data_IF_382599799380
#
_entry.id   IF_382599799380
#
_cell.length_a   1.000
_cell.length_b   1.000
_cell.length_c   1.000
_cell.angle_alpha   90.00
_cell.angle_beta   90.00
_cell.angle_gamma   90.00
#
_symmetry.space_group_name_H-M   'P 1'
#
loop_
_entity.id
_entity.type
_entity.pdbx_description
1 polymer ?
#
# COMPACT_ATOMS: atom_id res chain seq x y z
N UNK A 1 11.02 -57.41 -4.55
CA UNK A 1 10.63 -55.79 -4.00
C UNK A 1 11.52 -54.45 -4.88
N UNK A 2 10.33 -53.75 -5.19
CA UNK A 2 9.85 -52.96 -4.72
C UNK A 2 8.77 -52.36 -6.34
N UNK A 3 7.93 -53.00 -6.32
CA UNK A 3 6.46 -52.12 -5.81
C UNK A 3 6.22 -50.54 -6.93
N UNK A 4 5.56 -49.82 -7.66
CA UNK A 4 4.61 -50.34 -8.23
C UNK A 4 4.23 -49.06 -9.45
N UNK A 5 3.26 -49.44 -10.25
CA UNK A 5 2.76 -48.24 -11.04
C UNK A 5 1.70 -47.77 -11.06
N UNK A 6 1.85 -46.15 -10.74
CA UNK A 6 0.68 -45.22 -10.21
C UNK A 6 0.33 -44.71 -11.58
N UNK A 7 -0.98 -45.00 -11.86
CA UNK A 7 -2.71 -44.11 -11.99
C UNK A 7 -2.65 -42.75 -12.56
N UNK A 8 -3.10 -43.28 -13.84
CA UNK A 8 -3.53 -42.07 -14.69
C UNK A 8 -4.44 -41.84 -14.29
N UNK A 9 -5.23 -40.43 -14.15
CA UNK A 9 -6.31 -39.36 -14.33
C UNK A 9 -6.02 -38.34 -14.10
N UNK A 10 -6.53 -37.57 -14.73
CA UNK A 10 -6.60 -36.17 -14.25
C UNK A 10 -8.22 -35.73 -13.75
N UNK A 11 -7.72 -34.99 -12.79
CA UNK A 11 -9.00 -34.24 -11.88
C UNK A 11 -8.81 -32.34 -11.99
N UNK A 12 -9.54 -32.14 -12.75
CA UNK A 12 -9.94 -30.45 -13.04
C UNK A 12 -10.87 -30.11 -12.43
N UNK A 13 -10.72 -29.79 -11.17
CA UNK A 13 -11.42 -28.26 -10.80
C UNK A 13 -10.74 -27.57 -9.50
N UNK A 14 -10.48 -26.16 -10.28
CA UNK A 14 -10.97 -25.00 -9.50
C UNK A 14 -9.61 -23.86 -9.78
N UNK A 15 -11.11 -22.96 -10.65
CA UNK A 15 -9.85 -21.38 -10.49
C UNK A 15 -9.32 -20.63 -9.65
N UNK A 16 -8.70 -20.82 -8.89
CA UNK A 16 -7.92 -19.79 -8.32
C UNK A 16 -8.36 -18.66 -8.76
N UNK A 17 -10.38 -18.13 -8.16
CA UNK A 17 -10.19 -16.39 -8.10
C UNK A 17 -9.80 -15.68 -6.89
N UNK A 18 -8.94 -15.70 -6.70
CA UNK A 18 -7.97 -14.86 -5.54
C UNK A 18 -8.32 -13.57 -5.82
N UNK A 19 -9.89 -13.07 -6.47
CA UNK A 19 -9.97 -11.54 -6.01
C UNK A 19 -9.20 -11.18 -4.98
N UNK A 20 -8.61 -10.92 -5.25
CA UNK A 20 -7.32 -10.17 -4.39
C UNK A 20 -8.22 -9.01 -3.88
N UNK A 21 -8.41 -9.19 -2.52
CA UNK A 21 -8.80 -7.97 -1.98
C UNK A 21 -8.07 -6.55 -2.76
N UNK A 22 -8.60 -6.31 -3.65
CA UNK A 22 -7.98 -4.78 -4.28
C UNK A 22 -8.84 -4.22 -3.68
N UNK A 23 -7.53 -2.77 -2.82
CA UNK A 23 -8.16 -1.84 -1.93
C UNK A 23 -9.32 -1.13 -2.20
N UNK A 24 -10.19 -0.61 -2.03
CA UNK A 24 -11.27 0.00 -2.51
C UNK A 24 -10.82 1.27 -3.69
N UNK A 25 -11.63 1.54 -4.44
CA UNK A 25 -11.00 2.75 -5.25
C UNK A 25 -11.02 3.95 -4.33
N UNK A 26 -10.48 4.63 -4.51
CA UNK A 26 -9.92 5.48 -3.51
C UNK A 26 -11.80 6.64 -3.60
N UNK A 27 -12.43 7.41 -2.53
CA UNK A 27 -13.20 7.89 -3.06
C UNK A 27 -12.87 9.25 -3.98
N UNK A 28 -13.71 9.71 -4.72
CA UNK A 28 -13.82 10.56 -5.62
C UNK A 28 -13.64 12.27 -5.52
N UNK A 29 -12.36 12.40 -4.95
CA UNK A 29 -12.13 14.31 -4.77
C UNK A 29 -11.48 14.02 -3.36
N UNK A 30 -10.89 12.47 -2.93
CA UNK A 30 -10.01 13.15 -1.72
C UNK A 30 -8.65 13.55 -2.00
N UNK A 31 -7.37 13.80 -0.99
CA UNK A 31 -5.95 13.98 -1.06
C UNK A 31 -5.63 12.25 -1.41
N UNK A 32 -4.74 12.00 -2.18
CA UNK A 32 -3.94 10.31 -2.62
C UNK A 32 -3.45 9.93 -1.29
N UNK A 33 -3.99 8.44 -1.36
CA UNK A 33 -3.56 7.64 0.11
C UNK A 33 -2.08 7.95 -0.03
N UNK A 34 -1.39 7.86 1.18
CA UNK A 34 0.09 7.60 1.56
C UNK A 34 0.17 6.19 0.82
N UNK A 35 -0.53 5.21 0.72
CA UNK A 35 -0.15 3.91 -0.19
C UNK A 35 0.23 4.66 -1.89
N UNK A 36 -0.47 4.62 -2.19
CA UNK A 36 -0.61 5.78 -3.67
C UNK A 36 0.40 6.74 -4.25
N UNK A 37 0.56 7.66 -3.09
CA UNK A 37 1.59 8.23 -3.34
C UNK A 37 3.20 7.53 -3.22
N UNK A 38 2.96 6.59 -2.27
CA UNK A 38 4.79 5.39 -1.52
C UNK A 38 4.83 4.63 -3.50
N UNK A 39 3.73 4.02 -3.73
CA UNK A 39 4.10 3.17 -4.80
C UNK A 39 4.40 3.90 -6.41
N UNK A 40 3.88 5.33 -6.49
CA UNK A 40 4.11 5.94 -7.60
C UNK A 40 5.57 6.57 -7.30
N UNK A 41 6.18 7.22 -6.21
CA UNK A 41 7.49 7.73 -5.69
C UNK A 41 8.54 6.55 -5.51
N UNK A 42 8.24 5.20 -4.58
CA UNK A 42 8.96 4.11 -4.67
C UNK A 42 9.74 3.74 -6.04
N UNK A 43 9.97 4.11 -7.22
CA UNK A 43 10.51 3.90 -8.21
C UNK A 43 11.47 2.61 -7.97
N UNK A 44 12.17 1.93 -7.01
CA UNK A 44 13.03 0.87 -6.89
C UNK A 44 12.60 -0.07 -5.78
N UNK A 45 11.48 0.11 -5.50
CA UNK A 45 10.76 -0.98 -4.55
C UNK A 45 11.31 -1.01 -3.39
N UNK A 46 12.36 -0.38 -2.71
CA UNK A 46 12.58 -0.52 -1.55
C UNK A 46 12.00 -0.82 -0.36
N UNK A 47 11.10 0.04 -0.46
CA UNK A 47 9.83 0.52 0.74
C UNK A 47 10.32 1.80 1.45
N UNK A 48 11.13 2.24 0.83
CA UNK A 48 11.02 3.79 1.29
C UNK A 48 10.83 4.62 0.41
N UNK A 49 10.78 5.80 0.01
CA UNK A 49 11.37 6.91 -0.51
C UNK A 49 12.49 7.65 -0.37
N UNK A 50 13.63 7.65 -1.25
CA UNK A 50 14.85 8.22 -0.83
C UNK A 50 14.30 9.84 -1.46
N UNK A 51 15.76 10.70 -1.37
CA UNK A 51 15.41 12.28 -1.41
C UNK A 51 15.38 12.17 -3.37
N UNK A 52 15.97 11.57 -3.45
CA UNK A 52 16.18 11.52 -5.08
C UNK A 52 14.59 10.84 -5.93
N UNK A 53 14.11 10.10 -5.42
CA UNK A 53 12.38 9.76 -5.80
C UNK A 53 11.77 10.88 -5.20
N UNK A 54 11.99 11.81 -4.59
CA UNK A 54 11.05 12.31 -3.59
C UNK A 54 10.85 13.54 -4.70
N UNK A 55 9.27 13.95 -4.94
CA UNK A 55 8.75 14.74 -6.07
C UNK A 55 7.76 15.43 -5.54
N UNK A 56 7.78 16.95 -6.28
CA UNK A 56 6.61 17.48 -5.84
C UNK A 56 6.90 18.56 -4.62
N UNK A 57 5.64 18.64 -3.80
CA UNK A 57 5.53 18.94 -2.75
C UNK A 57 6.30 18.21 -1.44
N UNK A 58 6.90 16.68 -1.24
CA UNK A 58 6.86 16.54 -0.70
C UNK A 58 8.39 16.24 -0.42
N UNK A 59 9.45 17.06 -1.62
CA UNK A 59 10.77 17.57 -1.57
C UNK A 59 11.16 18.54 -0.53
N UNK A 60 9.59 19.52 -0.36
CA UNK A 60 9.84 20.76 0.56
C UNK A 60 9.51 20.55 1.98
N UNK A 61 9.12 19.23 2.28
CA UNK A 61 8.88 18.93 3.37
C UNK A 61 9.86 17.18 3.82
N UNK A 62 10.78 16.96 2.89
CA UNK A 62 11.09 15.97 2.89
C UNK A 62 11.61 15.56 4.26
N UNK A 63 12.60 16.54 4.94
CA UNK A 63 12.78 16.67 6.34
C UNK A 63 11.80 17.05 7.31
N UNK A 64 11.46 17.48 7.93
CA UNK A 64 10.04 17.82 8.26
C UNK A 64 8.97 15.92 8.46
N UNK A 65 8.90 15.01 7.70
CA UNK A 65 8.43 13.69 7.35
C UNK A 65 9.30 12.98 7.83
N UNK A 66 10.63 13.06 7.42
CA UNK A 66 11.61 12.28 7.73
C UNK A 66 11.97 12.58 9.22
N UNK A 67 11.27 11.84 10.12
CA UNK A 67 11.77 11.94 11.63
C UNK A 67 13.22 11.28 12.19
N UNK A 68 13.10 10.53 11.76
CA UNK A 68 14.02 9.45 12.11
C UNK A 68 15.74 10.16 11.88
N UNK A 69 15.86 10.97 10.55
CA UNK A 69 16.76 11.47 9.86
C UNK A 69 17.46 10.67 9.02
N UNK A 70 17.16 9.47 8.10
CA UNK A 70 17.85 8.75 7.70
C UNK A 70 17.92 8.52 6.91
N UNK A 71 17.54 9.94 5.57
CA UNK A 71 17.43 10.51 4.55
C UNK A 71 16.30 9.79 3.62
N UNK A 72 15.81 8.85 4.16
CA UNK A 72 14.90 8.14 3.07
C UNK A 72 13.26 8.82 4.22
N UNK A 73 11.86 8.31 3.41
CA UNK A 73 11.04 8.12 3.87
C UNK A 73 10.07 6.70 4.33
N UNK A 74 9.98 6.72 5.12
CA UNK A 74 9.41 5.52 5.68
C UNK A 74 7.87 5.63 5.21
N UNK A 75 6.97 4.29 4.73
CA UNK A 75 5.29 4.70 4.91
C UNK A 75 4.90 4.71 5.85
N UNK A 76 5.37 4.45 6.88
CA UNK A 76 4.49 4.87 8.51
C UNK A 76 5.21 6.85 8.63
N UNK A 77 5.98 7.21 8.20
CA UNK A 77 6.18 8.90 8.29
C UNK A 77 5.53 9.67 7.61
N UNK A 78 5.14 9.05 5.79
CA UNK A 78 4.59 9.28 5.36
C UNK A 78 3.25 9.68 5.48
N UNK A 79 2.32 8.09 6.04
CA UNK A 79 1.31 8.27 6.78
C UNK A 79 0.86 9.31 7.73
N UNK A 80 1.70 9.49 8.93
CA UNK A 80 2.09 10.30 10.14
C UNK A 80 1.29 11.55 9.48
N UNK A 81 2.72 12.15 8.51
CA UNK A 81 2.58 13.21 8.18
C UNK A 81 1.23 13.61 7.24
N UNK A 82 0.27 12.64 7.00
CA UNK A 82 -0.33 12.91 5.67
C UNK A 82 -1.70 12.78 6.91
N UNK A 83 -1.61 12.27 7.40
CA UNK A 83 -2.53 12.32 9.02
C UNK A 83 -2.62 13.40 9.57
N UNK A 84 -1.90 14.42 9.98
CA UNK A 84 -1.43 15.49 9.89
C UNK A 84 -2.12 16.47 9.39
N UNK A 85 -1.87 16.41 8.11
CA UNK A 85 -2.41 17.21 7.43
C UNK A 85 -4.30 17.13 6.83
N UNK A 86 -4.36 15.69 7.15
CA UNK A 86 -5.89 15.38 6.70
C UNK A 86 -6.82 16.39 8.77
N UNK A 87 -7.74 17.10 8.40
CA UNK A 87 -8.14 17.30 9.46
C UNK A 87 -9.24 16.24 10.02
N UNK A 88 -9.32 15.90 11.24
CA UNK A 88 -9.96 14.67 12.19
C UNK A 88 -11.27 14.41 11.48
N UNK A 89 -10.83 13.72 10.82
CA UNK A 89 -11.77 12.91 10.13
C UNK A 89 -12.94 12.19 10.94
N UNK A 90 -14.21 12.83 11.51
CA UNK A 90 -14.80 12.37 12.39
C UNK A 90 -14.65 10.70 12.29
N UNK A 91 -14.56 10.13 13.11
CA UNK A 91 -14.76 8.63 12.95
C UNK A 91 -15.47 7.82 12.08
N UNK A 92 -14.64 7.52 10.97
CA UNK A 92 -15.50 6.60 9.83
C UNK A 92 -17.03 6.10 10.11
N UNK A 93 -18.18 6.26 10.46
CA UNK A 93 -19.00 6.03 10.69
C UNK A 93 -19.01 4.60 10.23
N UNK A 94 -19.15 3.56 10.86
CA UNK A 94 -19.77 2.00 10.55
C UNK A 94 -21.27 2.51 10.01
N UNK A 95 -21.47 2.34 8.35
CA UNK A 95 -22.76 2.22 8.54
C UNK A 95 -23.38 0.76 8.94
N UNK A 96 -23.95 0.87 10.05
CA UNK A 96 -24.42 0.17 10.79
C UNK A 96 -25.53 -0.12 9.92
N UNK A 97 -25.49 -1.37 9.20
CA UNK A 97 -27.33 -1.82 8.53
C UNK A 97 -28.09 -1.96 8.88
N UNK A 98 -29.10 -0.76 9.20
CA UNK A 98 -30.40 -1.41 9.10
C UNK A 98 -31.17 -2.22 8.38
#
# INVERSE_FOLDING_TARGET
MRTSLAILAALVLSPVAMAQDAPPPPPAGGVPQPEQIFAFLDADKDGFIAKDEAQGPLVQYFGMIDTDKDDKISMVELKTAMEAMRPPEPAQGQTEGK
#
